data_IF_377705204219
#
_entry.id   IF_377705204219
#
_cell.length_a   1.000
_cell.length_b   1.000
_cell.length_c   1.000
_cell.angle_alpha   90.00
_cell.angle_beta   90.00
_cell.angle_gamma   90.00
#
_symmetry.space_group_name_H-M   'P 1'
#
loop_
_entity.id
_entity.type
_entity.pdbx_description
1 polymer ?
#
# COMPACT_ATOMS: atom_id res chain seq x y z
N UNK A 1 -55.91 10.74 28.49
CA UNK A 1 -54.91 12.07 27.72
C UNK A 1 -53.22 11.33 27.80
N UNK A 2 -53.09 10.93 27.02
CA UNK A 2 -52.05 9.87 27.13
C UNK A 2 -50.22 10.92 26.77
N UNK A 3 -49.45 11.00 27.63
CA UNK A 3 -48.60 11.27 27.98
C UNK A 3 -46.94 11.21 26.71
N UNK A 4 -47.28 12.19 25.62
CA UNK A 4 -46.13 12.37 24.81
C UNK A 4 -44.95 12.09 25.04
N UNK A 5 -44.41 10.64 24.89
CA UNK A 5 -42.55 10.26 24.98
C UNK A 5 -41.78 11.26 24.63
N UNK A 6 -41.05 11.67 25.41
CA UNK A 6 -39.79 12.97 24.77
C UNK A 6 -38.76 12.02 24.09
N UNK A 7 -38.45 12.66 22.88
CA UNK A 7 -37.69 12.41 22.06
C UNK A 7 -36.53 12.94 22.77
N UNK A 8 -35.35 11.75 22.83
CA UNK A 8 -33.69 12.95 23.33
C UNK A 8 -33.24 12.46 22.45
N UNK A 9 -32.83 13.36 21.54
CA UNK A 9 -31.83 13.21 20.40
C UNK A 9 -29.99 13.19 21.21
N UNK A 10 -29.27 12.52 20.82
CA UNK A 10 -27.94 12.17 21.66
C UNK A 10 -27.65 13.34 20.65
N UNK A 11 -27.06 14.19 21.25
CA UNK A 11 -26.17 14.57 20.86
C UNK A 11 -24.83 14.04 20.34
N UNK A 12 -24.48 13.75 19.15
CA UNK A 12 -23.06 13.49 19.04
C UNK A 12 -22.51 14.66 19.59
N UNK A 13 -22.09 15.01 20.17
CA UNK A 13 -20.90 16.13 20.75
C UNK A 13 -19.39 15.24 20.34
N UNK A 14 -19.04 15.33 19.27
CA UNK A 14 -17.69 14.99 18.96
C UNK A 14 -16.52 16.03 20.27
N UNK A 15 -16.68 17.33 20.31
CA UNK A 15 -15.98 18.52 20.85
C UNK A 15 -16.22 18.59 22.18
N UNK A 16 -16.37 17.50 23.12
CA UNK A 16 -16.51 17.80 24.62
C UNK A 16 -15.60 16.65 25.06
N UNK A 17 -15.13 15.72 24.01
CA UNK A 17 -14.50 14.37 24.27
C UNK A 17 -12.83 15.18 24.40
N UNK A 18 -12.32 15.21 25.36
CA UNK A 18 -10.89 15.37 25.31
C UNK A 18 -10.25 14.13 23.96
N UNK A 19 -9.43 14.88 22.73
CA UNK A 19 -8.68 14.42 22.02
C UNK A 19 -7.73 13.67 22.80
N UNK A 20 -7.77 12.45 23.48
CA UNK A 20 -6.42 11.88 24.78
C UNK A 20 -5.76 11.73 23.18
N UNK A 21 -4.79 12.21 22.61
CA UNK A 21 -3.36 11.74 21.59
C UNK A 21 -2.95 10.58 22.60
N UNK A 22 -3.44 9.61 21.44
CA UNK A 22 -2.92 8.24 21.67
C UNK A 22 -1.61 8.23 21.76
N UNK A 23 -0.47 8.27 22.32
CA UNK A 23 1.00 8.50 22.23
C UNK A 23 1.30 6.90 21.96
N UNK A 24 2.05 6.81 20.95
CA UNK A 24 2.70 5.67 20.40
C UNK A 24 3.70 4.79 21.28
N UNK A 25 3.96 5.93 22.67
CA UNK A 25 5.46 5.72 23.10
C UNK A 25 4.85 4.80 24.53
N UNK A 26 2.96 4.85 24.38
CA UNK A 26 2.45 4.19 25.35
C UNK A 26 2.18 2.62 25.03
N UNK A 27 2.51 1.54 26.41
CA UNK A 27 1.50 -0.09 26.50
C UNK A 27 0.86 0.32 25.54
N UNK A 28 0.47 -1.00 24.74
CA UNK A 28 -0.42 -1.27 24.32
C UNK A 28 -1.59 -1.68 24.87
N UNK A 29 -2.72 -1.15 24.98
CA UNK A 29 -4.23 -1.83 25.70
C UNK A 29 -4.60 -3.28 25.11
N UNK A 30 -4.21 -4.10 26.31
CA UNK A 30 -5.02 -5.35 25.53
C UNK A 30 -6.57 -5.64 25.31
N UNK A 31 -7.25 -4.32 25.84
CA UNK A 31 -8.34 -3.76 25.43
C UNK A 31 -8.72 -2.93 25.14
N UNK A 32 -9.30 -2.45 23.98
CA UNK A 32 -9.75 -0.83 23.34
C UNK A 32 -11.16 -0.67 24.24
N UNK A 33 -11.55 0.45 24.88
CA UNK A 33 -12.33 1.41 25.58
C UNK A 33 -13.51 1.91 24.55
N UNK A 34 -12.44 2.33 23.48
CA UNK A 34 -13.38 3.28 22.68
C UNK A 34 -12.49 2.51 21.17
N UNK A 35 -13.55 2.39 20.38
CA UNK A 35 -12.91 1.95 19.02
C UNK A 35 -12.15 3.13 18.40
N UNK A 36 -12.32 4.41 18.45
CA UNK A 36 -11.59 5.52 18.03
C UNK A 36 -10.62 5.79 18.74
N UNK A 37 -10.02 5.36 19.50
CA UNK A 37 -8.33 5.02 19.99
C UNK A 37 -8.12 3.99 19.50
N UNK A 38 -8.57 2.80 18.94
CA UNK A 38 -7.74 1.65 18.36
C UNK A 38 -7.44 2.05 16.68
N UNK A 39 -8.49 2.28 15.82
CA UNK A 39 -8.88 3.24 15.33
C UNK A 39 -7.46 4.26 14.57
N UNK A 40 -7.21 5.22 15.57
CA UNK A 40 -6.14 6.08 15.95
C UNK A 40 -4.61 5.31 15.52
N UNK A 41 -4.71 5.00 16.84
CA UNK A 41 -3.06 4.16 17.02
C UNK A 41 -2.71 3.37 15.75
N UNK A 42 -3.83 2.33 15.13
CA UNK A 42 -3.54 1.30 14.44
C UNK A 42 -3.43 2.20 12.88
N UNK A 43 -4.04 2.85 12.76
CA UNK A 43 -3.99 3.74 11.00
C UNK A 43 -2.70 4.81 11.47
N UNK A 44 -2.24 5.05 12.66
CA UNK A 44 -0.80 5.41 12.55
C UNK A 44 0.63 4.80 12.26
N UNK A 45 0.17 3.74 13.07
CA UNK A 45 1.30 1.82 12.72
C UNK A 45 1.03 2.14 11.50
N UNK A 46 0.36 1.72 10.97
CA UNK A 46 0.00 1.67 9.72
C UNK A 46 0.80 2.36 8.70
N UNK A 47 0.53 3.72 9.04
CA UNK A 47 1.68 4.58 7.97
C UNK A 47 2.75 4.34 8.60
N UNK A 48 3.49 4.60 9.73
CA UNK A 48 5.03 4.00 9.83
C UNK A 48 5.59 2.36 9.10
N UNK A 49 4.72 1.83 8.92
CA UNK A 49 5.07 0.37 8.40
C UNK A 49 5.28 0.79 6.97
N UNK A 50 4.22 1.47 6.05
CA UNK A 50 4.22 1.46 5.22
C UNK A 50 5.34 2.82 4.73
N UNK A 51 5.45 3.77 5.11
CA UNK A 51 6.64 4.86 5.20
C UNK A 51 8.32 3.96 5.57
N UNK A 52 8.17 2.77 6.18
CA UNK A 52 9.46 2.47 6.58
C UNK A 52 9.63 0.87 5.54
N UNK A 53 8.74 0.35 5.16
CA UNK A 53 8.74 -0.40 3.72
C UNK A 53 9.00 0.42 2.27
N UNK A 54 8.56 1.88 1.88
CA UNK A 54 8.52 2.02 0.66
C UNK A 54 10.05 3.26 0.85
N UNK A 55 10.54 3.19 2.15
CA UNK A 55 11.80 3.53 1.80
C UNK A 55 12.86 2.79 2.23
N UNK A 56 12.40 1.38 2.57
CA UNK A 56 13.66 0.09 1.90
C UNK A 56 13.02 0.08 0.71
N UNK A 57 12.93 -0.01 -0.04
CA UNK A 57 12.35 -0.29 -1.45
C UNK A 57 12.90 0.69 -2.22
N UNK A 58 12.98 2.49 -1.97
CA UNK A 58 13.69 3.15 -2.44
C UNK A 58 15.26 3.01 -2.05
N UNK A 59 15.33 3.25 -1.05
CA UNK A 59 16.99 2.39 -0.40
C UNK A 59 17.44 1.50 -1.46
N UNK A 60 16.71 0.47 -1.78
CA UNK A 60 17.14 -1.02 -2.97
C UNK A 60 17.56 -0.19 -4.28
N UNK A 61 16.47 0.68 -4.77
CA UNK A 61 16.72 0.99 -5.76
C UNK A 61 17.38 2.11 -6.20
N UNK A 62 17.74 2.94 -5.38
CA UNK A 62 18.97 4.23 -5.37
C UNK A 62 20.30 3.68 -5.30
N UNK A 63 20.49 2.66 -4.47
CA UNK A 63 21.63 2.14 -3.86
C UNK A 63 22.24 0.38 -4.46
N UNK A 64 20.78 -0.35 -5.12
CA UNK A 64 21.78 -1.70 -5.55
C UNK A 64 21.90 -1.67 -6.87
N UNK A 65 22.92 -2.38 -7.53
CA UNK A 65 22.98 -2.24 -8.71
C UNK A 65 21.95 -3.40 -9.81
N UNK A 66 22.21 -3.33 -11.00
CA UNK A 66 20.64 -4.27 -11.55
C UNK A 66 21.43 -5.48 -11.10
N UNK A 67 22.02 -6.36 -11.17
CA UNK A 67 22.35 -7.61 -11.15
C UNK A 67 21.83 -8.46 -9.54
N UNK A 68 22.06 -7.26 -8.77
CA UNK A 68 22.01 -7.87 -7.50
C UNK A 68 20.28 -7.88 -7.24
N UNK A 69 19.42 -6.57 -7.78
CA UNK A 69 18.05 -6.45 -8.20
C UNK A 69 17.28 -7.85 -8.82
N UNK A 70 17.89 -8.14 -9.46
CA UNK A 70 17.93 -9.39 -10.31
C UNK A 70 17.93 -10.22 -9.52
N UNK A 71 19.09 -10.90 -9.34
CA UNK A 71 19.59 -11.90 -8.23
C UNK A 71 18.34 -11.82 -6.97
N UNK A 72 18.18 -10.91 -6.60
CA UNK A 72 17.03 -10.68 -5.27
C UNK A 72 15.72 -11.45 -5.77
N UNK A 73 15.50 -10.84 -6.90
CA UNK A 73 14.16 -11.04 -7.46
C UNK A 73 13.11 -10.07 -7.52
N UNK A 74 13.60 -9.08 -7.40
CA UNK A 74 12.47 -7.99 -6.71
C UNK A 74 12.57 -6.72 -8.08
N UNK A 75 12.91 -7.28 -9.12
CA UNK A 75 13.05 -6.24 -10.10
C UNK A 75 13.44 -7.22 -11.71
N UNK A 76 12.59 -6.40 -12.54
CA UNK A 76 12.52 -7.36 -13.93
C UNK A 76 13.27 -6.19 -15.09
N UNK A 77 14.29 -6.32 -16.06
CA UNK A 77 14.21 -5.44 -16.42
C UNK A 77 14.13 -5.93 -18.10
N UNK A 78 14.24 -5.27 -19.11
CA UNK A 78 14.34 -5.30 -20.77
C UNK A 78 13.04 -5.88 -21.06
N UNK A 79 11.93 -5.72 -20.33
CA UNK A 79 10.75 -6.44 -20.88
C UNK A 79 9.92 -6.20 -22.03
N UNK A 80 9.51 -6.68 -22.87
CA UNK A 80 8.74 -6.17 -24.29
C UNK A 80 7.41 -6.61 -23.64
N UNK A 81 6.18 -5.39 -23.94
CA UNK A 81 4.53 -5.19 -23.13
C UNK A 81 3.91 -5.14 -24.39
N UNK A 82 3.16 -6.24 -24.05
CA UNK A 82 2.15 -6.47 -25.17
C UNK A 82 0.52 -6.15 -24.45
N UNK A 83 -0.43 -5.50 -25.24
CA UNK A 83 -1.47 -5.28 -24.50
C UNK A 83 -2.53 -6.69 -25.09
N UNK A 84 -2.89 -7.12 -23.79
CA UNK A 84 -3.89 -8.49 -24.14
C UNK A 84 -5.52 -7.86 -23.68
N UNK A 85 -6.03 -7.22 -24.00
CA UNK A 85 -7.33 -6.64 -23.86
C UNK A 85 -7.72 -5.69 -22.82
N UNK A 86 -8.95 -5.85 -22.09
CA UNK A 86 -8.94 -5.34 -20.80
C UNK A 86 -9.81 -6.65 -19.72
N UNK A 87 -9.72 -5.37 -18.46
CA UNK A 87 -10.63 -6.26 -17.23
C UNK A 87 -11.11 -5.45 -16.54
N UNK A 88 -12.89 -5.30 -16.39
CA UNK A 88 -13.29 -4.21 -15.75
C UNK A 88 -12.47 -2.74 -16.02
N UNK A 89 -12.44 -2.67 -17.59
CA UNK A 89 -11.80 -1.61 -18.34
C UNK A 89 -10.71 -1.10 -18.12
N UNK A 90 -9.94 -1.91 -17.57
CA UNK A 90 -8.14 -1.43 -16.77
C UNK A 90 -7.81 -2.11 -18.36
N UNK A 91 -6.47 -1.91 -18.56
CA UNK A 91 -6.07 -2.01 -19.99
C UNK A 91 -5.13 -3.60 -19.19
N UNK A 92 -4.76 -5.15 -19.89
CA UNK A 92 -4.03 -6.31 -19.14
C UNK A 92 -2.98 -5.89 -20.13
N UNK A 93 -1.81 -6.02 -19.49
CA UNK A 93 -0.48 -5.93 -20.44
C UNK A 93 0.44 -7.12 -19.73
N UNK A 94 0.72 -7.56 -20.73
CA UNK A 94 1.58 -9.06 -20.79
C UNK A 94 2.84 -8.94 -20.70
N UNK A 95 3.69 -8.53 -19.72
CA UNK A 95 5.45 -8.57 -20.34
C UNK A 95 6.32 -9.91 -20.65
N UNK A 96 7.25 -9.61 -21.42
CA UNK A 96 7.43 -11.14 -22.13
C UNK A 96 9.05 -10.62 -22.35
N UNK A 97 9.91 -11.65 -22.11
CA UNK A 97 11.40 -11.38 -22.78
C UNK A 97 11.42 -11.10 -24.48
N UNK A 98 11.93 -10.15 -24.62
CA UNK A 98 12.44 -10.04 -25.89
C UNK A 98 12.41 -11.21 -26.42
N UNK A 99 13.11 -12.26 -26.26
CA UNK A 99 13.48 -13.30 -27.33
C UNK A 99 12.52 -14.46 -26.50
N UNK A 100 11.51 -14.26 -26.22
CA UNK A 100 10.46 -15.10 -25.53
C UNK A 100 10.82 -16.41 -24.74
N UNK A 101 11.93 -16.20 -24.39
CA UNK A 101 12.73 -17.00 -23.30
C UNK A 101 11.76 -16.88 -21.87
N UNK A 102 12.02 -17.70 -20.83
CA UNK A 102 11.55 -18.15 -19.81
C UNK A 102 12.11 -16.79 -19.13
N UNK A 103 10.87 -16.35 -18.28
CA UNK A 103 11.24 -14.67 -17.35
C UNK A 103 12.47 -16.08 -16.36
N UNK A 104 13.44 -14.10 -15.43
CA UNK A 104 14.40 -15.01 -14.60
C UNK A 104 13.48 -15.22 -13.42
N UNK A 105 13.92 -15.37 -12.56
CA UNK A 105 13.64 -15.79 -11.28
C UNK A 105 13.50 -14.90 -10.43
N UNK A 106 11.55 -14.28 -9.98
CA UNK A 106 11.69 -13.40 -9.25
C UNK A 106 10.49 -14.06 -8.05
N UNK A 107 9.98 -12.99 -7.43
CA UNK A 107 9.17 -12.99 -6.35
C UNK A 107 7.49 -12.75 -6.32
N UNK A 108 7.14 -12.29 -7.48
CA UNK A 108 6.17 -11.35 -7.71
C UNK A 108 5.40 -12.28 -8.10
N UNK A 109 4.13 -12.31 -7.25
CA UNK A 109 2.47 -13.35 -7.41
C UNK A 109 1.73 -12.68 -7.55
N UNK A 110 0.36 -13.42 -7.90
CA UNK A 110 -0.62 -12.50 -7.89
C UNK A 110 -1.22 -11.79 -6.92
N UNK A 111 -1.95 -10.29 -7.46
CA UNK A 111 -1.92 -9.37 -6.19
C UNK A 111 -0.98 -8.74 -6.15
N UNK A 112 0.53 -8.80 -6.47
CA UNK A 112 1.02 -7.77 -6.31
C UNK A 112 1.31 -6.63 -6.77
N UNK A 113 1.30 -5.67 -5.70
CA UNK A 113 1.63 -4.23 -6.60
C UNK A 113 2.82 -3.60 -7.37
N UNK A 114 3.05 -3.61 -8.61
CA UNK A 114 4.54 -3.64 -9.29
C UNK A 114 4.18 -2.12 -9.78
N UNK A 115 5.66 -1.46 -10.07
CA UNK A 115 5.98 -0.04 -10.36
C UNK A 115 6.37 -0.65 -11.91
N UNK A 116 5.76 0.03 -12.85
CA UNK A 116 6.46 0.33 -14.45
C UNK A 116 7.32 1.37 -14.88
N UNK A 117 8.44 0.93 -15.36
CA UNK A 117 8.95 2.40 -15.82
C UNK A 117 9.70 1.87 -17.18
N UNK A 118 9.66 2.75 -17.91
CA UNK A 118 10.63 2.73 -19.31
C UNK A 118 12.27 2.91 -19.08
N UNK A 119 12.83 3.06 -18.31
CA UNK A 119 14.10 3.50 -17.68
C UNK A 119 14.63 3.50 -16.31
N UNK A 120 13.96 4.11 -15.72
CA UNK A 120 14.45 4.33 -14.09
C UNK A 120 13.04 4.96 -13.62
N UNK A 121 12.50 4.94 -12.35
CA UNK A 121 11.32 4.67 -11.85
C UNK A 121 11.33 5.92 -10.93
N UNK A 122 12.46 6.76 -10.71
CA UNK A 122 13.05 7.80 -9.95
C UNK A 122 12.82 9.33 -10.92
N UNK A 123 12.83 9.46 -12.15
CA UNK A 123 13.44 10.26 -12.75
C UNK A 123 12.59 10.59 -13.76
N UNK A 124 11.47 9.64 -14.05
CA UNK A 124 10.57 9.33 -15.28
C UNK A 124 8.91 8.93 -14.77
N UNK A 125 8.35 9.10 -16.16
CA UNK A 125 7.00 8.94 -15.69
C UNK A 125 6.60 7.19 -15.00
N UNK A 126 6.28 6.92 -13.78
CA UNK A 126 6.19 5.40 -13.25
C UNK A 126 4.60 5.05 -13.83
N UNK A 127 4.14 3.88 -13.96
CA UNK A 127 2.72 3.21 -14.09
C UNK A 127 2.44 2.17 -12.72
N UNK A 128 1.71 2.79 -11.75
CA UNK A 128 1.52 1.60 -10.81
C UNK A 128 0.43 0.36 -11.52
N UNK A 129 0.94 -0.93 -11.71
CA UNK A 129 -0.48 -1.98 -11.65
C UNK A 129 -0.37 -2.85 -10.69
N UNK A 130 -1.07 -3.84 -10.95
CA UNK A 130 -1.63 -5.13 -10.11
C UNK A 130 -1.24 -6.30 -10.78
N UNK A 131 -0.38 -7.23 -10.72
CA UNK A 131 -0.03 -8.87 -11.33
C UNK A 131 -1.23 -9.74 -10.90
#
# INVERSE_FOLDING_TARGET
MGKRGSIRRMNSAQDLIPEQKVSLDDEMPHIWKRGQDHFSRFTKLIKIELDDETAMVEERWKKWNKQRLLAAGLTLFELDARTQGRFFGDPIVVFEQPDRSRMPSHRFGHGDIVLISRTKPWGEKIYEGIV
#
